data_IF_984908008441
#
_entry.id   IF_984908008441
#
_cell.length_a   1.000
_cell.length_b   1.000
_cell.length_c   1.000
_cell.angle_alpha   90.00
_cell.angle_beta   90.00
_cell.angle_gamma   90.00
#
_symmetry.space_group_name_H-M   'P 1'
#
loop_
_entity.id
_entity.type
_entity.pdbx_description
1 polymer ?
#
# COMPACT_ATOMS: atom_id res chain seq x y z
N UNK A 1 4.82 -19.62 25.30
CA UNK A 1 3.82 -20.51 24.09
C UNK A 1 3.94 -19.14 23.38
N UNK A 2 4.77 -18.92 22.57
CA UNK A 2 4.40 -17.64 21.32
C UNK A 2 2.86 -18.03 20.28
N UNK A 3 1.69 -17.43 20.65
CA UNK A 3 1.00 -17.80 19.30
C UNK A 3 1.26 -17.54 18.02
N UNK A 4 2.00 -18.98 17.39
CA UNK A 4 2.03 -18.01 15.60
C UNK A 4 0.46 -17.81 15.07
N UNK A 5 0.11 -16.58 15.27
CA UNK A 5 -0.75 -15.66 14.62
C UNK A 5 -0.49 -16.28 13.59
N UNK A 6 -1.60 -16.90 12.70
CA UNK A 6 -1.67 -17.35 10.99
C UNK A 6 -1.99 -16.27 10.42
N UNK A 7 -1.08 -16.07 10.37
CA UNK A 7 -1.19 -14.91 8.61
C UNK A 7 -0.91 -15.25 7.43
N UNK A 8 -2.09 -15.20 6.61
CA UNK A 8 -2.29 -15.69 5.36
C UNK A 8 -2.36 -13.79 4.19
N UNK A 9 -1.98 -14.15 2.89
CA UNK A 9 -1.58 -12.98 2.00
C UNK A 9 -2.73 -13.53 0.73
N UNK A 10 -3.92 -12.69 0.61
CA UNK A 10 -4.77 -13.17 -0.37
C UNK A 10 -4.53 -11.90 -1.46
N UNK A 11 -4.61 -12.37 -2.52
CA UNK A 11 -4.77 -11.34 -3.85
C UNK A 11 -6.51 -10.89 -4.37
N UNK A 12 -6.48 -9.92 -4.29
CA UNK A 12 -7.84 -9.93 -5.34
C UNK A 12 -7.47 -9.22 -6.86
N UNK A 13 -7.77 -9.26 -8.35
CA UNK A 13 -7.26 -9.25 -9.12
C UNK A 13 -8.43 -8.82 -10.43
N UNK A 14 -9.66 -9.15 -9.68
CA UNK A 14 -10.80 -8.63 -10.49
C UNK A 14 -12.35 -7.80 -9.39
N UNK A 15 -12.69 -6.94 -9.95
CA UNK A 15 -13.87 -6.47 -9.14
C UNK A 15 -14.67 -7.00 -7.96
N UNK A 16 -14.78 -8.74 -8.56
CA UNK A 16 -15.83 -9.40 -7.88
C UNK A 16 -15.40 -10.25 -6.81
N UNK A 17 -13.73 -10.02 -6.54
CA UNK A 17 -12.76 -10.65 -5.36
C UNK A 17 -13.49 -9.57 -4.13
N UNK A 18 -13.69 -8.48 -3.84
CA UNK A 18 -14.03 -7.78 -2.92
C UNK A 18 -15.56 -7.22 -2.93
N UNK A 19 -16.71 -8.14 -2.94
CA UNK A 19 -17.77 -7.98 -2.14
C UNK A 19 -17.88 -6.72 -1.18
N UNK A 20 -19.33 -6.56 -0.67
CA UNK A 20 -19.29 -5.37 0.64
C UNK A 20 -18.63 -5.38 1.77
N UNK A 21 -18.19 -6.53 2.07
CA UNK A 21 -17.60 -6.56 3.29
C UNK A 21 -16.01 -6.63 3.36
N UNK A 22 -15.44 -6.91 2.33
CA UNK A 22 -14.11 -6.47 1.98
C UNK A 22 -14.12 -5.23 1.90
N UNK A 23 -14.90 -4.72 0.98
CA UNK A 23 -14.81 -3.19 0.91
C UNK A 23 -15.30 -2.49 2.07
N UNK A 24 -15.80 -2.48 3.06
CA UNK A 24 -15.76 -2.28 4.16
C UNK A 24 -14.75 -2.17 5.13
N UNK A 25 -14.39 -3.34 5.16
CA UNK A 25 -12.92 -3.86 6.04
C UNK A 25 -11.74 -2.45 5.61
N UNK A 26 -11.61 -2.47 4.53
CA UNK A 26 -10.60 -1.84 3.31
C UNK A 26 -10.66 0.05 3.75
N UNK A 27 -12.12 0.13 3.60
CA UNK A 27 -12.36 1.52 4.58
C UNK A 27 -12.34 1.80 5.50
N UNK A 28 -12.31 0.98 6.75
CA UNK A 28 -12.39 0.84 7.81
C UNK A 28 -11.15 1.02 8.59
N UNK A 29 -10.25 0.45 7.42
CA UNK A 29 -8.47 -0.02 8.06
C UNK A 29 -7.96 1.70 7.34
N UNK A 30 -8.49 2.09 6.37
CA UNK A 30 -7.71 3.37 5.89
C UNK A 30 -8.12 4.65 6.43
N UNK A 31 -9.40 4.65 7.04
CA UNK A 31 -9.83 5.26 8.04
C UNK A 31 -8.77 5.54 9.36
N UNK A 32 -8.53 4.04 10.22
CA UNK A 32 -8.10 4.11 11.21
C UNK A 32 -6.58 4.57 11.03
N UNK A 33 -5.96 3.99 9.75
CA UNK A 33 -4.44 4.45 9.38
C UNK A 33 -4.18 5.61 9.49
N UNK A 34 -5.07 6.56 8.32
CA UNK A 34 -5.43 7.61 7.98
C UNK A 34 -5.50 8.53 9.53
N UNK A 35 -6.44 8.22 10.54
CA UNK A 35 -6.66 9.18 11.83
C UNK A 35 -5.53 8.97 12.56
N UNK A 36 -4.78 7.81 12.41
CA UNK A 36 -3.49 7.25 13.42
C UNK A 36 -2.37 8.32 13.12
N UNK A 37 -2.91 9.40 12.09
CA UNK A 37 -1.22 9.98 11.47
C UNK A 37 -0.52 9.41 10.83
N UNK A 38 -1.05 8.08 9.96
CA UNK A 38 -0.38 7.38 9.10
C UNK A 38 0.22 8.16 7.12
N UNK A 39 0.38 7.53 6.67
CA UNK A 39 0.55 7.89 5.44
C UNK A 39 -0.19 7.37 4.70
N UNK A 40 -0.97 8.20 4.46
CA UNK A 40 -2.16 7.14 3.82
C UNK A 40 -3.09 7.87 2.85
N UNK A 41 -2.60 8.73 2.34
CA UNK A 41 -2.90 10.05 1.00
C UNK A 41 -4.55 10.87 0.91
N UNK A 42 -4.87 11.11 2.04
CA UNK A 42 -5.67 11.90 2.58
C UNK A 42 -4.54 13.08 3.60
N UNK A 43 -5.25 14.04 2.75
CA UNK A 43 -5.04 15.33 4.11
C UNK A 43 -6.24 16.13 4.85
N UNK A 44 -5.53 16.58 5.86
CA UNK A 44 -6.43 16.96 7.54
C UNK A 44 -7.22 16.34 7.81
N UNK A 45 -6.81 15.21 8.27
CA UNK A 45 -7.60 14.20 9.07
C UNK A 45 -7.95 14.75 10.12
N UNK A 46 -9.45 14.93 10.78
CA UNK A 46 -10.12 12.84 10.37
C UNK A 46 -10.45 13.00 9.37
N UNK A 47 -10.36 11.55 8.51
CA UNK A 47 -11.03 11.50 7.08
C UNK A 47 -12.38 10.54 8.24
N UNK A 48 -13.40 10.13 7.32
CA UNK A 48 -14.48 9.45 7.76
C UNK A 48 -14.73 8.60 6.07
N UNK A 49 -15.86 7.70 6.44
CA UNK A 49 -16.38 6.95 5.44
C UNK A 49 -16.84 7.56 4.20
N UNK A 50 -17.44 9.04 4.13
CA UNK A 50 -17.33 9.48 2.87
C UNK A 50 -16.54 10.08 1.80
N UNK A 51 -15.45 10.05 2.96
CA UNK A 51 -14.24 10.52 1.86
C UNK A 51 -13.60 9.32 1.31
N UNK A 52 -13.39 7.85 1.84
CA UNK A 52 -12.62 6.78 2.27
C UNK A 52 -13.25 5.76 1.13
N UNK A 53 -14.67 5.91 1.46
CA UNK A 53 -15.30 4.96 0.69
C UNK A 53 -15.51 4.68 -0.95
N UNK A 54 -15.49 5.75 -1.44
CA UNK A 54 -15.88 6.15 -3.08
C UNK A 54 -14.17 6.18 -3.87
N UNK A 55 -13.07 6.25 -2.90
CA UNK A 55 -11.40 6.37 -3.14
C UNK A 55 -11.34 4.42 -3.37
N UNK A 56 -11.80 3.41 -1.98
CA UNK A 56 -12.17 2.54 -2.04
C UNK A 56 -12.88 1.31 -3.35
N UNK A 57 -14.04 2.19 -3.49
CA UNK A 57 -14.89 2.04 -4.88
C UNK A 57 -13.83 1.87 -6.36
N UNK A 58 -13.43 2.99 -6.06
CA UNK A 58 -12.53 3.38 -7.23
C UNK A 58 -11.56 2.63 -7.65
N UNK A 59 -10.63 2.16 -6.98
CA UNK A 59 -9.37 0.86 -6.21
C UNK A 59 -9.96 -0.50 -6.79
N UNK A 60 -10.83 -0.60 -6.48
CA UNK A 60 -11.75 -2.46 -6.78
C UNK A 60 -12.17 -2.38 -7.55
N UNK A 61 -12.58 -1.22 -8.27
CA UNK A 61 -13.29 -1.10 -9.78
C UNK A 61 -12.21 -1.19 -10.70
N UNK A 62 -11.00 -0.80 -10.45
CA UNK A 62 -9.39 -0.84 -11.50
C UNK A 62 -8.80 -2.12 -11.61
N UNK A 63 -9.27 -3.31 -10.39
CA UNK A 63 -8.56 -4.67 -10.82
C UNK A 63 -8.95 -5.32 -11.50
N UNK A 64 -7.60 -5.68 -12.15
CA UNK A 64 -7.29 -6.51 -13.22
C UNK A 64 -5.93 -7.47 -13.28
N UNK A 65 -5.92 -8.74 -13.52
CA UNK A 65 -5.26 -9.40 -13.04
C UNK A 65 -3.57 -8.94 -13.81
N UNK A 66 -3.46 -8.15 -14.75
CA UNK A 66 -2.55 -7.81 -15.79
C UNK A 66 -2.02 -6.37 -15.56
N UNK A 67 -2.98 -5.67 -14.76
CA UNK A 67 -2.66 -4.17 -14.20
C UNK A 67 -2.81 -3.68 -12.88
N UNK A 68 -4.13 -4.37 -12.31
CA UNK A 68 -4.06 -3.32 -10.69
C UNK A 68 -4.46 -4.94 -10.25
N UNK A 69 -4.00 -5.09 -8.59
CA UNK A 69 -4.13 -5.95 -7.77
C UNK A 69 -3.79 -5.34 -6.17
N UNK A 70 -4.62 -6.14 -5.32
CA UNK A 70 -4.61 -6.15 -3.97
C UNK A 70 -4.34 -7.08 -3.61
N UNK A 71 -2.81 -6.70 -2.43
CA UNK A 71 -2.76 -7.87 -1.68
C UNK A 71 -3.40 -7.47 -0.04
N UNK A 72 -4.09 -8.20 0.60
CA UNK A 72 -4.70 -8.67 2.12
C UNK A 72 -3.85 -9.33 2.89
N UNK A 73 -3.09 -8.71 3.47
CA UNK A 73 -2.92 -9.21 5.10
C UNK A 73 -3.92 -9.61 5.86
N UNK A 74 -4.20 -10.66 6.44
CA UNK A 74 -5.35 -11.44 7.22
C UNK A 74 -4.16 -11.81 8.82
N UNK A 75 -4.76 -11.74 9.69
CA UNK A 75 -4.58 -12.50 10.53
C UNK A 75 -5.64 -13.51 11.33
N UNK A 76 -6.01 -14.36 11.56
CA UNK A 76 -7.30 -15.28 12.03
C UNK A 76 -8.09 -14.70 11.31
N UNK A 77 -8.17 -14.49 10.04
CA UNK A 77 -9.57 -13.91 9.31
C UNK A 77 -9.54 -12.68 9.37
N UNK A 78 -9.09 -11.94 9.97
CA UNK A 78 -9.29 -10.17 10.14
C UNK A 78 -8.74 -9.60 9.46
N UNK A 79 -8.88 -8.63 8.65
CA UNK A 79 -7.80 -7.92 7.79
C UNK A 79 -6.52 -6.63 8.99
N UNK A 80 -5.60 -6.75 8.61
CA UNK A 80 -4.50 -6.62 9.60
C UNK A 80 -3.86 -5.46 8.37
N UNK A 81 -3.60 -5.92 7.04
CA UNK A 81 -2.92 -4.41 6.39
C UNK A 81 -3.30 -4.59 4.69
N UNK A 82 -2.87 -4.21 4.31
CA UNK A 82 -3.17 -4.04 3.03
C UNK A 82 -2.17 -3.22 1.91
N UNK A 83 -2.00 -3.74 0.43
CA UNK A 83 -1.50 -2.49 -0.40
C UNK A 83 -2.07 -3.12 -1.58
N UNK A 84 -1.74 -1.92 -2.58
CA UNK A 84 -1.88 -1.89 -4.09
C UNK A 84 -0.32 -2.18 -5.02
N UNK A 85 -0.80 -2.89 -6.00
CA UNK A 85 0.29 -2.79 -6.96
C UNK A 85 -0.41 -2.48 -8.13
N UNK A 86 0.08 -1.60 -9.46
CA UNK A 86 -0.64 -0.95 -10.84
C UNK A 86 0.60 -1.18 -11.74
N UNK A 87 0.65 -1.72 -12.51
CA UNK A 87 1.75 -1.30 -14.12
C UNK A 87 1.40 -0.02 -14.50
N UNK A 88 2.32 0.43 -14.81
CA UNK A 88 2.15 1.67 -15.25
C UNK A 88 1.56 1.62 -16.89
N UNK A 89 0.54 2.34 -16.72
CA UNK A 89 -0.27 2.61 -18.50
C UNK A 89 0.31 2.46 -19.11
N UNK A 90 1.78 3.27 -19.14
CA UNK A 90 2.17 3.66 -21.24
C UNK A 90 2.91 2.37 -21.39
N UNK A 91 3.32 1.98 -22.61
CA UNK A 91 3.60 0.79 -23.23
C UNK A 91 5.55 1.16 -22.89
N UNK A 92 5.73 2.06 -22.87
CA UNK A 92 7.13 2.53 -22.36
C UNK A 92 7.40 2.27 -21.47
N UNK A 93 7.04 1.83 -20.40
CA UNK A 93 7.01 1.97 -19.25
C UNK A 93 6.67 0.84 -18.61
N UNK A 94 5.82 -0.26 -19.08
CA UNK A 94 4.60 -1.35 -18.65
C UNK A 94 5.63 -2.10 -18.09
N UNK A 95 7.06 -2.17 -18.08
CA UNK A 95 7.91 -3.02 -17.59
C UNK A 95 8.15 -2.31 -16.14
N UNK A 96 7.22 -1.45 -15.72
CA UNK A 96 7.49 -1.10 -14.16
C UNK A 96 5.81 -0.90 -13.91
N UNK A 97 5.94 -1.22 -11.86
CA UNK A 97 4.87 -1.42 -11.26
C UNK A 97 5.50 -0.36 -10.05
N UNK A 98 3.91 0.32 -9.81
CA UNK A 98 3.84 0.98 -9.05
C UNK A 98 3.00 0.38 -7.44
N UNK A 99 3.80 0.34 -6.50
CA UNK A 99 3.29 0.34 -5.07
C UNK A 99 2.81 1.76 -4.46
N UNK A 100 0.98 1.25 -4.16
CA UNK A 100 0.23 2.14 -3.24
C UNK A 100 0.06 1.57 -2.31
N UNK A 101 -0.84 2.79 -1.10
CA UNK A 101 -1.29 2.38 0.12
C UNK A 101 -0.94 1.45 0.72
N UNK A 102 0.48 1.17 1.02
CA UNK A 102 1.05 0.36 1.78
C UNK A 102 0.07 0.98 3.27
N UNK A 103 -0.57 -0.06 4.05
CA UNK A 103 -0.96 0.41 5.28
C UNK A 103 -1.32 -1.30 6.13
N UNK A 104 -1.21 -0.84 7.38
CA UNK A 104 -1.11 -1.85 8.59
C UNK A 104 -1.80 -1.32 9.44
N UNK A 105 -2.83 -1.88 9.72
CA UNK A 105 -3.78 -1.43 11.47
C UNK A 105 -2.75 -1.40 12.26
N UNK A 106 -3.59 -0.36 13.07
CA UNK A 106 -2.72 0.32 14.15
C UNK A 106 -2.98 -0.60 15.28
N UNK A 107 -3.09 -1.37 15.82
CA UNK A 107 -3.69 -2.78 16.18
C UNK A 107 -2.47 -3.64 15.86
N UNK A 108 -1.73 -4.05 14.83
CA UNK A 108 -0.97 -4.53 13.99
C UNK A 108 0.30 -4.38 13.91
N UNK A 109 0.30 -3.04 14.21
CA UNK A 109 2.08 -2.08 13.50
C UNK A 109 3.15 -3.05 14.44
N UNK A 110 4.17 -2.85 13.62
CA UNK A 110 5.53 -3.73 14.60
C UNK A 110 5.46 -5.39 14.45
N UNK A 111 4.45 -5.58 13.61
CA UNK A 111 4.60 -7.30 13.72
C UNK A 111 5.02 -8.40 12.69
N UNK A 112 5.27 -7.22 11.46
CA UNK A 112 6.61 -7.79 10.58
C UNK A 112 4.97 -7.94 9.34
N UNK A 113 3.81 -7.29 9.40
CA UNK A 113 3.15 -7.13 8.06
C UNK A 113 3.20 -6.49 6.72
N UNK A 114 3.71 -5.08 7.20
CA UNK A 114 3.89 -4.09 5.97
C UNK A 114 5.22 -4.96 4.96
N UNK A 115 6.15 -5.77 6.11
CA UNK A 115 7.36 -6.52 5.33
C UNK A 115 6.87 -7.88 4.80
N UNK A 116 5.67 -8.73 5.10
CA UNK A 116 5.28 -9.63 4.77
C UNK A 116 4.18 -9.08 3.06
N UNK A 117 3.77 -8.48 3.73
CA UNK A 117 2.98 -7.84 1.98
C UNK A 117 3.76 -7.43 1.04
N UNK A 118 5.42 -6.59 1.14
CA UNK A 118 6.30 -6.02 0.10
C UNK A 118 6.74 -7.43 -0.18
N UNK A 119 7.29 -8.32 0.55
CA UNK A 119 7.66 -9.34 0.40
C UNK A 119 7.04 -10.35 -0.60
N UNK A 120 5.49 -10.46 -0.46
CA UNK A 120 4.83 -10.91 -0.97
C UNK A 120 4.24 -10.15 -2.47
N UNK A 121 4.43 -9.04 -2.21
CA UNK A 121 4.09 -8.24 -3.51
C UNK A 121 5.31 -7.80 -4.66
N UNK A 122 6.66 -8.18 -4.08
CA UNK A 122 7.76 -8.36 -4.87
C UNK A 122 7.93 -10.06 -6.23
N UNK A 123 6.61 -10.67 -4.95
CA UNK A 123 6.94 -12.06 -5.74
C UNK A 123 5.64 -11.83 -6.73
N UNK A 124 4.49 -11.04 -6.23
CA UNK A 124 3.40 -11.19 -7.29
C UNK A 124 3.61 -10.46 -8.71
N UNK A 125 4.80 -9.39 -8.00
CA UNK A 125 5.39 -8.53 -9.67
C UNK A 125 6.14 -8.84 -10.47
N UNK A 126 6.96 -9.81 -10.24
CA UNK A 126 8.25 -10.53 -11.35
C UNK A 126 7.31 -11.67 -11.38
N UNK A 127 7.03 -12.50 -10.98
CA UNK A 127 6.65 -14.13 -11.34
C UNK A 127 5.14 -14.20 -11.89
N UNK A 128 4.34 -13.25 -11.32
CA UNK A 128 3.09 -13.44 -11.99
C UNK A 128 2.58 -11.98 -12.94
N UNK A 129 3.27 -10.76 -12.86
CA UNK A 129 2.50 -9.89 -13.63
C UNK A 129 4.01 -9.38 -14.54
N UNK A 130 5.20 -9.93 -14.41
CA UNK A 130 6.08 -9.65 -15.19
C UNK A 130 6.99 -8.74 -15.31
N UNK A 131 6.79 -8.26 -14.07
CA UNK A 131 7.41 -6.90 -14.04
C UNK A 131 8.87 -7.02 -13.49
N UNK A 132 9.38 -5.85 -13.83
CA UNK A 132 11.39 -6.13 -14.07
C UNK A 132 11.67 -4.67 -12.84
N UNK A 133 10.95 -3.99 -12.28
CA UNK A 133 11.22 -3.11 -11.37
C UNK A 133 9.84 -2.38 -10.70
N UNK A 134 10.09 -1.78 -9.55
CA UNK A 134 8.96 -1.52 -8.75
C UNK A 134 9.51 -0.05 -8.38
N UNK A 135 8.41 1.11 -8.30
CA UNK A 135 8.75 2.56 -7.77
C UNK A 135 7.18 2.56 -6.99
N UNK A 136 7.61 3.82 -5.65
CA UNK A 136 6.66 4.10 -4.81
C UNK A 136 7.08 5.91 -4.39
N UNK A 137 5.76 6.21 -3.86
CA UNK A 137 6.59 7.63 -3.33
C UNK A 137 5.83 7.64 -1.72
N UNK A 138 7.19 7.49 -0.72
CA UNK A 138 6.96 7.78 0.57
C UNK A 138 6.72 9.16 1.10
N UNK A 139 6.08 9.22 2.10
CA UNK A 139 6.19 10.64 2.71
C UNK A 139 7.73 10.53 3.77
N UNK A 140 8.58 11.49 3.67
CA UNK A 140 9.46 12.22 4.02
C UNK A 140 9.20 12.37 6.09
N UNK A 141 10.75 11.65 5.99
CA UNK A 141 10.60 12.58 8.23
C UNK A 141 9.62 11.69 8.79
N UNK A 142 9.17 10.15 8.44
CA UNK A 142 8.15 9.46 9.19
C UNK A 142 9.21 7.91 9.23
N UNK A 143 10.45 7.55 9.15
CA UNK A 143 10.80 6.46 9.53
C UNK A 143 10.69 5.70 8.10
N UNK A 144 9.53 5.96 7.09
CA UNK A 144 9.56 5.06 5.70
C UNK A 144 10.02 5.02 4.96
N UNK A 145 11.34 6.00 4.93
CA UNK A 145 12.88 5.17 3.90
C UNK A 145 13.33 4.14 4.21
N UNK A 146 13.73 4.16 5.84
CA UNK A 146 14.71 3.38 6.36
C UNK A 146 14.08 1.69 6.29
N UNK A 147 12.60 2.18 6.59
CA UNK A 147 11.57 0.76 6.09
C UNK A 147 11.93 0.13 4.97
N UNK A 148 11.73 1.16 3.87
CA UNK A 148 12.07 0.74 2.65
C UNK A 148 13.41 -0.04 2.11
N UNK A 149 14.34 0.69 3.05
CA UNK A 149 15.58 0.62 2.65
C UNK A 149 16.05 -0.63 3.25
N UNK A 150 15.49 -1.26 4.12
CA UNK A 150 15.74 -2.45 4.96
C UNK A 150 14.91 -3.79 3.97
N UNK A 151 14.21 -3.15 3.05
CA UNK A 151 13.82 -4.31 1.93
C UNK A 151 14.38 -4.08 0.63
N UNK A 152 15.60 -3.29 0.41
CA UNK A 152 15.93 -3.50 -0.54
C UNK A 152 15.56 -1.81 -1.64
N UNK A 153 14.80 -1.44 -1.10
CA UNK A 153 14.57 0.03 -1.50
C UNK A 153 15.42 1.17 -1.74
N UNK A 154 15.83 2.01 -2.30
CA UNK A 154 16.72 2.75 -2.83
C UNK A 154 16.23 3.93 -3.14
N UNK A 155 16.23 5.27 -2.78
CA UNK A 155 16.30 6.77 -3.08
C UNK A 155 16.39 7.09 -4.44
N UNK A 156 15.92 7.52 -5.35
CA UNK A 156 16.10 8.17 -6.51
C UNK A 156 15.62 9.61 -6.80
N UNK A 157 15.06 10.18 -5.86
CA UNK A 157 14.88 11.80 -5.75
C UNK A 157 13.80 11.89 -4.61
N UNK A 158 13.86 12.95 -4.64
CA UNK A 158 12.81 13.56 -3.36
C UNK A 158 12.24 15.07 -4.13
N UNK A 159 10.66 15.31 -3.77
CA UNK A 159 10.17 16.26 -4.10
C UNK A 159 10.03 16.97 -2.71
N UNK A 160 10.90 18.42 -2.21
CA UNK A 160 10.86 19.06 -1.06
C UNK A 160 9.73 20.03 -0.87
N UNK A 161 8.55 19.84 0.43
CA UNK A 161 8.01 20.27 0.56
C UNK A 161 5.97 20.29 -0.03
N UNK A 162 6.32 18.95 -1.02
CA UNK A 162 5.25 18.63 -2.12
C UNK A 162 4.29 18.10 -0.91
N UNK A 163 4.17 17.71 0.37
CA UNK A 163 2.82 16.58 1.04
C UNK A 163 2.45 17.93 2.02
N UNK A 164 1.15 18.49 1.72
CA UNK A 164 0.71 19.39 3.27
C UNK A 164 -0.13 18.76 3.39
N UNK A 165 0.12 18.18 4.96
CA UNK A 165 -0.71 17.44 5.63
C UNK A 165 -1.52 17.92 6.27
N UNK A 166 -1.30 19.23 7.37
CA UNK A 166 -2.01 20.36 7.80
C UNK A 166 -1.68 21.94 7.17
N UNK A 167 -2.14 23.08 8.07
CA UNK A 167 -1.47 24.19 7.51
C UNK A 167 -0.17 24.39 7.49
N UNK A 168 0.77 24.00 8.75
CA UNK A 168 1.69 23.71 9.35
C UNK A 168 2.48 22.73 9.44
N UNK A 169 2.01 21.66 8.52
CA UNK A 169 3.08 20.31 8.62
C UNK A 169 2.52 20.22 6.96
N UNK A 170 3.62 20.38 6.60
CA UNK A 170 4.63 20.24 5.40
C UNK A 170 5.33 18.96 4.92
N UNK A 171 5.85 18.10 4.25
CA UNK A 171 6.81 16.67 4.31
C UNK A 171 6.96 17.04 2.60
N UNK A 172 8.18 16.14 2.66
CA UNK A 172 8.72 15.68 1.45
C UNK A 172 8.03 14.20 1.01
N UNK A 173 8.05 14.43 -0.26
CA UNK A 173 7.56 13.29 -1.03
C UNK A 173 9.11 12.58 -1.67
N UNK A 174 9.18 11.78 -0.56
CA UNK A 174 10.35 10.63 -1.62
C UNK A 174 10.44 9.59 -2.53
N UNK A 175 11.13 9.73 -3.41
CA UNK A 175 10.70 8.47 -4.56
C UNK A 175 11.91 7.75 -4.29
N UNK A 176 11.37 6.32 -4.37
CA UNK A 176 12.17 5.08 -4.46
C UNK A 176 11.98 4.13 -5.44
N UNK A 177 12.63 2.94 -5.58
CA UNK A 177 12.75 1.85 -6.84
C UNK A 177 13.35 1.20 -5.92
N UNK A 178 12.69 -0.10 -6.20
CA UNK A 178 13.34 -1.93 -6.03
C UNK A 178 13.67 -2.27 -7.87
N UNK A 179 14.80 -2.35 -8.04
CA UNK A 179 15.30 -3.10 -9.31
C UNK A 179 16.55 -3.55 -8.82
N UNK A 180 16.64 -4.97 -9.34
CA UNK A 180 16.09 -5.73 -9.94
C UNK A 180 14.92 -6.30 -9.25
N UNK A 181 13.90 -6.74 -9.54
CA UNK A 181 13.20 -7.64 -8.72
C UNK A 181 13.33 -9.29 -8.59
#
# INVERSE_FOLDING_TARGET
>A
MTTRHDLDIIQLTHPGDAGPAVRQELTACWIGVTNAGGAAGFPFPPVNASHVAPVVDTLVGRLDPQRSRILLARINGTLAGWVVLSRDPSPLSAHWGTVNHLQTQPAHRNQGIGSALMHRLRQVARDEMGLEQLHLAARGGTGLEDFYARLGWREVGRWPGKLRLAPDDTRDEVLMILAPL
#
